data_IF_839462550593
#
_entry.id   IF_839462550593
#
_cell.length_a   1.000
_cell.length_b   1.000
_cell.length_c   1.000
_cell.angle_alpha   90.00
_cell.angle_beta   90.00
_cell.angle_gamma   90.00
#
_symmetry.space_group_name_H-M   'P 1'
#
loop_
_entity.id
_entity.type
_entity.pdbx_description
1 polymer ?
#
# COMPACT_ATOMS: atom_id res chain seq x y z
N UNK A 1 -72.50 -45.97 -18.44
CA UNK A 1 -72.23 -46.22 -20.21
C UNK A 1 -72.29 -44.50 -20.44
N UNK A 2 -70.48 -44.48 -20.80
CA UNK A 2 -70.75 -43.76 -22.59
C UNK A 2 -69.41 -43.17 -22.40
N UNK A 3 -68.12 -44.18 -23.48
CA UNK A 3 -66.62 -44.26 -23.40
C UNK A 3 -66.87 -42.73 -24.30
N UNK A 4 -65.55 -42.23 -24.24
CA UNK A 4 -65.04 -40.71 -25.14
C UNK A 4 -62.99 -41.29 -24.69
N UNK A 5 -63.03 -41.57 -25.79
CA UNK A 5 -61.90 -41.98 -26.39
C UNK A 5 -60.80 -40.79 -26.61
N UNK A 6 -59.33 -41.25 -26.45
CA UNK A 6 -58.65 -40.38 -27.72
C UNK A 6 -58.01 -38.79 -27.36
N UNK A 7 -56.79 -38.91 -27.68
CA UNK A 7 -55.39 -38.50 -27.05
C UNK A 7 -55.06 -36.64 -27.49
N UNK A 8 -54.26 -35.38 -26.62
CA UNK A 8 -53.39 -35.66 -27.56
C UNK A 8 -52.16 -35.16 -26.87
N UNK A 9 -50.71 -34.97 -27.42
CA UNK A 9 -49.49 -34.71 -26.93
C UNK A 9 -49.27 -33.45 -25.94
N UNK A 10 -48.17 -33.61 -25.33
CA UNK A 10 -47.84 -32.08 -24.25
C UNK A 10 -47.32 -31.23 -25.17
N UNK A 11 -48.15 -30.01 -24.90
CA UNK A 11 -47.50 -28.60 -25.50
C UNK A 11 -46.79 -27.97 -24.42
N UNK A 12 -45.55 -27.94 -24.81
CA UNK A 12 -44.44 -27.88 -24.04
C UNK A 12 -44.91 -25.90 -24.15
N UNK A 13 -45.08 -25.47 -23.02
CA UNK A 13 -45.09 -23.98 -23.39
C UNK A 13 -43.76 -23.80 -22.27
N UNK A 14 -42.41 -23.55 -22.52
CA UNK A 14 -41.29 -23.09 -22.41
C UNK A 14 -41.59 -21.82 -21.90
N UNK A 15 -42.10 -21.38 -20.61
CA UNK A 15 -41.58 -20.32 -20.09
C UNK A 15 -40.34 -19.62 -19.90
N UNK A 16 -39.50 -20.61 -20.73
CA UNK A 16 -38.10 -20.01 -20.30
C UNK A 16 -37.64 -19.08 -21.58
N UNK A 17 -38.00 -17.89 -21.90
CA UNK A 17 -36.89 -17.07 -23.15
C UNK A 17 -37.61 -15.71 -23.26
N UNK A 18 -37.53 -14.57 -22.48
CA UNK A 18 -37.82 -13.57 -23.02
C UNK A 18 -37.85 -12.31 -21.73
N UNK A 19 -37.25 -12.34 -20.91
CA UNK A 19 -36.50 -11.47 -19.95
C UNK A 19 -35.15 -11.07 -20.83
N UNK A 20 -35.72 -9.77 -21.38
CA UNK A 20 -34.29 -9.18 -21.76
C UNK A 20 -33.61 -8.41 -20.39
N UNK A 21 -32.40 -8.73 -20.17
CA UNK A 21 -31.88 -8.32 -19.12
C UNK A 21 -31.47 -6.51 -18.70
N UNK A 22 -31.78 -6.05 -17.91
CA UNK A 22 -31.96 -4.56 -17.80
C UNK A 22 -31.09 -4.22 -17.96
N UNK A 23 -30.08 -3.22 -18.73
CA UNK A 23 -28.86 -2.56 -18.83
C UNK A 23 -28.15 -2.27 -17.78
N UNK A 24 -26.60 -3.57 -17.57
CA UNK A 24 -25.84 -3.56 -16.52
C UNK A 24 -25.31 -1.79 -16.17
N UNK A 25 -25.61 -1.21 -14.83
CA UNK A 25 -24.79 0.17 -14.88
C UNK A 25 -23.38 -0.05 -15.36
N UNK A 26 -23.44 1.16 -16.25
CA UNK A 26 -22.00 1.29 -16.93
C UNK A 26 -21.24 1.57 -15.77
N UNK A 27 -19.96 0.84 -16.19
CA UNK A 27 -19.26 0.85 -14.89
C UNK A 27 -18.48 2.38 -15.51
N UNK A 28 -18.41 3.67 -14.08
CA UNK A 28 -17.48 4.71 -14.34
C UNK A 28 -16.18 4.52 -14.48
N UNK A 29 -15.34 5.27 -15.54
CA UNK A 29 -13.65 4.85 -15.54
C UNK A 29 -13.22 5.39 -14.42
N UNK A 30 -12.98 4.97 -13.84
CA UNK A 30 -11.74 5.26 -12.84
C UNK A 30 -10.47 5.85 -13.34
N UNK A 31 -10.36 7.80 -13.28
CA UNK A 31 -9.51 8.08 -13.66
C UNK A 31 -8.40 7.60 -12.64
N UNK A 32 -7.54 6.56 -13.02
CA UNK A 32 -6.21 6.22 -12.23
C UNK A 32 -4.93 7.90 -12.34
N UNK A 33 -5.23 8.08 -11.20
CA UNK A 33 -4.09 9.29 -11.10
C UNK A 33 -3.00 9.30 -11.54
N UNK A 34 -2.39 9.71 -12.05
CA UNK A 34 -0.48 9.42 -12.41
C UNK A 34 0.16 9.02 -11.22
N UNK A 35 0.97 7.85 -11.67
CA UNK A 35 1.67 7.40 -10.57
C UNK A 35 2.73 8.36 -10.33
N UNK A 36 3.26 8.80 -9.43
CA UNK A 36 3.80 9.28 -8.88
C UNK A 36 5.50 8.55 -8.87
N UNK A 37 6.49 8.84 -9.25
CA UNK A 37 7.71 8.22 -9.29
C UNK A 37 7.82 7.59 -8.10
N UNK A 38 7.69 6.13 -7.68
CA UNK A 38 7.96 6.12 -5.84
C UNK A 38 9.63 5.79 -5.85
N UNK A 39 9.43 6.37 -4.60
CA UNK A 39 10.73 6.98 -3.95
C UNK A 39 11.69 5.43 -3.63
N UNK A 40 12.88 4.81 -4.30
CA UNK A 40 13.60 3.66 -4.15
C UNK A 40 13.43 3.57 -2.19
N UNK A 41 12.83 2.20 -1.77
CA UNK A 41 13.45 1.82 -0.59
C UNK A 41 14.29 2.33 0.37
N UNK A 42 14.43 3.06 1.07
CA UNK A 42 15.72 3.41 1.81
C UNK A 42 16.50 2.31 2.42
N UNK A 43 17.87 2.27 1.84
CA UNK A 43 18.42 1.59 2.67
C UNK A 43 19.20 2.10 3.20
N UNK A 44 20.30 1.83 3.96
CA UNK A 44 21.17 1.99 5.11
C UNK A 44 21.46 3.65 4.51
N UNK A 45 22.40 3.75 3.33
CA UNK A 45 22.78 4.86 3.11
C UNK A 45 22.29 5.96 2.87
N UNK A 46 20.83 5.61 1.98
CA UNK A 46 19.65 6.79 1.82
C UNK A 46 19.08 7.42 3.36
N UNK A 47 19.19 6.20 4.23
CA UNK A 47 19.08 6.90 5.51
C UNK A 47 19.75 7.44 6.64
N UNK A 48 21.04 7.15 6.38
CA UNK A 48 22.02 7.46 6.88
C UNK A 48 22.47 9.23 6.17
N UNK A 49 22.23 9.14 5.16
CA UNK A 49 22.67 10.50 4.34
C UNK A 49 21.12 11.50 4.65
N UNK A 50 20.06 10.47 5.03
CA UNK A 50 19.35 11.77 5.27
C UNK A 50 19.05 12.29 7.19
N UNK A 51 19.33 11.33 7.93
CA UNK A 51 19.78 11.36 8.77
C UNK A 51 21.31 12.45 9.38
N UNK A 52 21.76 11.77 8.69
CA UNK A 52 23.27 13.49 8.66
C UNK A 52 22.75 14.78 8.30
N UNK A 53 21.82 14.57 7.58
CA UNK A 53 21.42 16.27 6.80
C UNK A 53 20.12 16.64 7.96
N UNK A 54 19.74 15.81 8.64
CA UNK A 54 18.43 16.25 9.33
C UNK A 54 19.25 16.47 11.16
N UNK A 55 20.34 15.34 11.59
CA UNK A 55 20.70 15.63 12.07
C UNK A 55 22.02 15.58 12.64
N UNK A 56 22.85 17.06 12.40
CA UNK A 56 24.05 17.22 11.97
C UNK A 56 25.19 16.86 12.94
N UNK A 57 24.84 17.04 14.31
CA UNK A 57 25.22 17.18 15.55
C UNK A 57 25.23 15.87 15.99
N UNK A 58 24.63 15.04 15.42
CA UNK A 58 24.18 13.73 16.42
C UNK A 58 25.54 12.59 15.56
N UNK A 59 25.49 11.72 16.37
CA UNK A 59 26.86 10.28 16.31
C UNK A 59 26.20 9.73 14.93
N UNK A 60 27.12 9.62 13.72
CA UNK A 60 26.97 9.24 12.80
C UNK A 60 26.46 7.56 12.49
N UNK A 61 25.14 7.31 11.99
CA UNK A 61 24.50 5.71 11.77
C UNK A 61 25.91 5.05 11.19
N UNK A 62 25.88 4.19 12.48
CA UNK A 62 26.50 2.85 12.10
C UNK A 62 26.32 1.79 10.99
N UNK A 63 24.63 1.36 11.63
CA UNK A 63 23.86 0.31 10.82
C UNK A 63 22.40 0.54 10.68
N UNK A 64 21.44 0.66 9.79
CA UNK A 64 20.43 0.73 9.30
C UNK A 64 19.75 -0.58 8.87
N UNK A 65 18.46 -0.71 9.21
CA UNK A 65 17.26 -1.40 8.75
C UNK A 65 15.62 -1.10 8.17
N UNK A 66 15.82 -0.83 7.19
CA UNK A 66 14.29 0.39 6.43
C UNK A 66 13.41 -1.25 6.05
N UNK A 67 12.47 -0.73 6.68
CA UNK A 67 10.87 -1.42 6.61
C UNK A 67 9.61 -0.85 6.23
N UNK A 68 8.61 -0.85 4.98
CA UNK A 68 7.71 -0.34 5.50
C UNK A 68 6.78 -0.42 6.44
N UNK A 69 5.97 0.67 7.02
CA UNK A 69 4.97 0.75 8.45
C UNK A 69 4.26 -0.34 8.12
N UNK A 70 3.75 -0.87 7.35
CA UNK A 70 2.80 -1.64 7.10
C UNK A 70 2.19 -1.82 5.38
N UNK A 71 1.13 -3.02 4.94
CA UNK A 71 0.76 -3.00 3.79
C UNK A 71 0.11 -1.28 3.26
N UNK A 72 0.58 -1.10 1.98
CA UNK A 72 0.20 -0.12 1.18
C UNK A 72 0.35 1.27 2.06
N UNK A 73 1.58 1.26 3.05
CA UNK A 73 1.80 2.71 3.63
C UNK A 73 2.77 3.26 2.75
N UNK A 74 2.79 4.46 2.58
CA UNK A 74 4.22 5.15 1.93
C UNK A 74 5.21 5.69 3.16
N UNK A 75 4.94 4.95 4.48
CA UNK A 75 5.52 5.42 5.65
C UNK A 75 6.60 4.01 5.70
N UNK A 76 8.20 4.52 6.07
CA UNK A 76 9.24 3.45 5.74
C UNK A 76 9.62 3.50 7.27
N UNK A 77 9.91 2.40 8.31
CA UNK A 77 10.48 2.20 9.67
C UNK A 77 11.78 1.87 9.49
N UNK A 78 13.10 2.52 9.93
CA UNK A 78 14.10 2.47 10.15
C UNK A 78 14.51 2.33 11.69
N UNK A 79 14.90 1.19 11.95
CA UNK A 79 15.62 0.42 12.85
C UNK A 79 17.66 0.82 12.59
N UNK A 80 17.94 1.31 13.37
CA UNK A 80 19.54 1.83 13.57
C UNK A 80 20.14 2.17 14.39
N UNK A 81 21.67 2.32 14.57
CA UNK A 81 22.26 1.71 15.50
C UNK A 81 23.56 3.42 14.85
N UNK A 82 23.66 3.99 16.32
CA UNK A 82 24.77 5.16 16.22
C UNK A 82 26.31 4.86 16.60
N UNK A 83 27.37 5.62 16.16
CA UNK A 83 28.57 5.58 16.34
C UNK A 83 29.48 3.94 16.18
N UNK A 84 29.57 3.62 17.62
CA UNK A 84 30.07 2.05 17.25
C UNK A 84 28.90 1.05 17.70
N UNK A 85 27.59 1.97 18.08
CA UNK A 85 26.70 0.78 18.23
C UNK A 85 26.19 -0.03 17.04
N UNK A 86 26.35 -1.21 17.33
CA UNK A 86 26.21 -2.67 16.59
C UNK A 86 24.65 -2.65 15.98
N UNK A 87 24.16 -2.83 17.17
CA UNK A 87 22.44 -2.69 17.42
C UNK A 87 21.55 -2.18 16.94
N UNK A 88 20.60 -2.47 16.38
CA UNK A 88 18.86 -1.28 15.70
C UNK A 88 18.72 -0.92 17.07
N UNK A 89 19.20 -0.16 18.20
CA UNK A 89 18.43 0.10 19.22
C UNK A 89 16.81 1.32 19.12
N UNK A 90 17.58 2.26 17.64
CA UNK A 90 16.74 3.16 17.79
C UNK A 90 15.75 2.86 16.30
N UNK A 91 15.04 4.05 16.53
CA UNK A 91 13.65 3.95 15.94
C UNK A 91 13.78 5.56 15.28
N UNK A 92 13.14 5.39 13.47
CA UNK A 92 12.87 6.46 12.90
C UNK A 92 12.04 6.00 12.06
N UNK A 93 11.16 7.13 11.71
CA UNK A 93 10.29 7.40 10.61
C UNK A 93 10.52 7.92 9.60
N UNK A 94 10.60 7.56 8.21
CA UNK A 94 10.97 8.42 7.06
C UNK A 94 9.40 8.40 6.15
N UNK A 95 9.15 9.91 5.65
CA UNK A 95 7.60 9.64 4.81
C UNK A 95 8.34 10.24 3.51
N UNK A 96 7.45 10.05 2.92
CA UNK A 96 7.78 10.84 1.39
C UNK A 96 7.27 12.20 1.20
N UNK A 97 8.45 13.09 0.84
CA UNK A 97 8.23 14.54 0.87
C UNK A 97 7.85 14.75 -0.67
N UNK A 98 8.74 15.77 -0.99
CA UNK A 98 8.55 16.41 -2.57
C UNK A 98 9.64 15.21 -3.23
N UNK A 99 9.49 14.21 -3.27
CA UNK A 99 10.76 13.68 -3.78
C UNK A 99 11.96 12.94 -3.80
N UNK A 100 11.65 13.42 -2.36
CA UNK A 100 12.68 12.99 -0.75
C UNK A 100 12.13 12.18 0.15
N UNK A 101 13.25 11.66 0.94
CA UNK A 101 12.68 10.65 2.03
C UNK A 101 13.02 12.13 3.57
N UNK A 102 12.06 12.28 4.43
CA UNK A 102 11.60 12.83 5.32
C UNK A 102 11.69 12.24 6.71
N UNK A 103 12.32 12.81 7.42
CA UNK A 103 12.08 12.25 9.20
C UNK A 103 10.64 12.67 9.85
N UNK A 104 9.56 11.78 10.20
CA UNK A 104 8.87 12.62 10.68
C UNK A 104 8.61 13.39 11.67
N UNK A 105 9.87 13.14 12.50
CA UNK A 105 10.09 13.41 14.26
C UNK A 105 11.57 13.48 14.47
N UNK A 106 11.83 14.88 13.30
CA UNK A 106 13.29 14.95 13.22
C UNK A 106 13.72 15.79 15.01
N UNK A 107 12.76 16.22 15.98
CA UNK A 107 13.68 16.92 17.44
C UNK A 107 13.68 15.15 18.54
N UNK A 108 12.71 14.35 18.29
CA UNK A 108 13.44 13.26 19.04
C UNK A 108 14.46 12.47 18.24
N UNK A 109 14.30 12.00 17.04
CA UNK A 109 15.18 11.02 16.58
C UNK A 109 16.91 12.07 16.66
N UNK A 110 16.83 13.45 16.29
CA UNK A 110 18.42 14.04 16.67
C UNK A 110 18.52 14.04 18.24
N UNK A 111 17.73 14.18 19.29
CA UNK A 111 17.79 13.80 20.37
C UNK A 111 18.53 12.74 20.68
N UNK A 112 17.98 11.45 20.36
CA UNK A 112 18.56 10.23 20.45
C UNK A 112 20.19 10.15 19.89
N UNK A 113 20.20 11.02 19.28
CA UNK A 113 21.65 10.91 18.87
C UNK A 113 23.24 11.87 19.18
N UNK A 114 22.26 13.15 19.83
CA UNK A 114 23.22 13.46 20.93
C UNK A 114 24.27 13.61 22.02
#
# INVERSE_FOLDING_TARGET
>A
MKKIILPLLPVFALAACGEEPAPAPEAEAVVEAPVEPALPAPNQEIFSTVFAASCPNAKPVNTAACRRAGMGSDDVICEYGLGEDEYLRNKATLTAGDGEWVLTDTETVCATGA
#
